data_IF_665518291389
#
_entry.id   IF_665518291389
#
_cell.length_a   1.000
_cell.length_b   1.000
_cell.length_c   1.000
_cell.angle_alpha   90.00
_cell.angle_beta   90.00
_cell.angle_gamma   90.00
#
_symmetry.space_group_name_H-M   'P 1'
#
loop_
_entity.id
_entity.type
_entity.pdbx_description
1 polymer ?
#
# COMPACT_ATOMS: atom_id res chain seq x y z
N UNK A 1 -3.68 12.74 -10.63
CA UNK A 1 -3.13 13.01 -11.99
C UNK A 1 -2.77 11.85 -12.80
N UNK A 2 -3.00 11.79 -13.90
CA UNK A 2 -2.52 11.02 -15.19
C UNK A 2 -2.18 9.76 -15.64
N UNK A 3 -2.38 8.37 -15.67
CA UNK A 3 -1.68 7.44 -16.48
C UNK A 3 -0.50 7.64 -17.23
N UNK A 4 -0.12 6.59 -17.68
CA UNK A 4 0.76 6.55 -19.11
C UNK A 4 2.31 7.17 -19.03
N UNK A 5 3.29 6.34 -19.40
CA UNK A 5 3.45 5.60 -20.69
C UNK A 5 4.20 4.06 -20.72
N UNK A 6 4.09 3.27 -21.45
CA UNK A 6 4.88 3.09 -22.74
C UNK A 6 4.36 1.56 -23.81
N UNK A 7 4.29 1.51 -24.44
CA UNK A 7 4.73 0.59 -26.05
C UNK A 7 5.38 -0.62 -25.98
N UNK A 8 4.37 -1.15 -27.55
CA UNK A 8 5.35 -1.79 -28.53
C UNK A 8 5.16 -3.30 -28.90
N UNK A 9 4.95 -3.62 -30.15
CA UNK A 9 5.08 -4.33 -31.29
C UNK A 9 4.98 -6.06 -31.79
N UNK A 10 4.19 -6.12 -32.70
CA UNK A 10 4.26 -6.95 -33.95
C UNK A 10 4.70 -8.25 -33.88
N UNK A 11 3.96 -9.34 -34.32
CA UNK A 11 3.90 -9.96 -35.81
C UNK A 11 3.50 -11.13 -35.88
N UNK A 12 2.98 -11.23 -37.14
CA UNK A 12 1.69 -12.13 -37.92
C UNK A 12 1.82 -13.57 -38.50
N UNK A 13 0.80 -13.95 -37.68
CA UNK A 13 0.45 -15.36 -37.80
C UNK A 13 -0.99 -15.32 -38.35
N UNK A 14 -1.82 -16.34 -39.28
CA UNK A 14 -2.94 -16.17 -39.82
C UNK A 14 -3.62 -16.91 -38.57
N UNK A 15 -4.72 -16.43 -38.06
CA UNK A 15 -5.59 -16.96 -36.54
C UNK A 15 -5.99 -18.31 -36.98
N UNK A 16 -5.92 -18.57 -36.10
CA UNK A 16 -6.61 -20.46 -36.43
C UNK A 16 -8.36 -20.69 -35.87
N UNK A 17 -8.83 -22.00 -35.99
CA UNK A 17 -10.08 -21.92 -36.44
C UNK A 17 -10.74 -21.43 -35.08
N UNK A 18 -10.04 -21.08 -33.86
CA UNK A 18 -10.21 -21.13 -32.36
C UNK A 18 -9.89 -19.40 -32.01
N UNK A 19 -9.40 -18.47 -32.78
CA UNK A 19 -8.81 -17.50 -32.68
C UNK A 19 -9.60 -16.72 -33.38
N UNK A 20 -9.89 -15.32 -32.49
CA UNK A 20 -10.46 -13.89 -33.20
C UNK A 20 -9.18 -13.00 -33.66
N UNK A 21 -9.64 -12.31 -35.03
CA UNK A 21 -8.98 -11.50 -35.25
C UNK A 21 -9.12 -10.12 -34.89
N UNK A 22 -8.35 -9.26 -34.51
CA UNK A 22 -8.67 -7.76 -34.22
C UNK A 22 -9.06 -7.03 -35.85
N UNK A 23 -10.23 -6.53 -35.96
CA UNK A 23 -10.73 -6.07 -37.52
C UNK A 23 -9.68 -4.94 -37.94
N UNK A 24 -9.33 -3.93 -36.82
CA UNK A 24 -9.19 -2.36 -37.20
C UNK A 24 -7.51 -2.27 -37.41
N UNK A 25 -6.85 -2.96 -36.62
CA UNK A 25 -4.99 -3.36 -36.52
C UNK A 25 -4.23 -3.66 -37.68
N UNK A 26 -3.49 -2.66 -38.09
CA UNK A 26 -2.39 -2.41 -38.73
C UNK A 26 -1.52 -3.71 -38.85
N UNK A 27 -1.45 -4.67 -37.92
CA UNK A 27 -0.77 -5.60 -37.00
C UNK A 27 -1.83 -6.52 -36.99
N UNK A 28 -1.74 -7.93 -37.33
CA UNK A 28 -2.52 -8.72 -37.16
C UNK A 28 -2.25 -9.50 -35.40
N UNK A 29 -3.01 -9.68 -34.88
CA UNK A 29 -3.57 -9.82 -33.18
C UNK A 29 -4.40 -10.81 -33.19
N UNK A 30 -4.21 -12.03 -33.07
CA UNK A 30 -4.97 -13.27 -32.42
C UNK A 30 -5.13 -13.47 -31.28
N UNK A 31 -6.52 -13.29 -30.77
CA UNK A 31 -6.52 -14.51 -29.48
C UNK A 31 -7.77 -15.46 -29.28
N UNK A 32 -7.96 -16.22 -28.52
CA UNK A 32 -8.86 -17.39 -28.58
C UNK A 32 -10.53 -16.60 -28.32
N UNK A 33 -11.25 -17.02 -29.18
CA UNK A 33 -12.96 -16.41 -28.36
C UNK A 33 -13.32 -16.47 -27.18
N UNK A 34 -12.53 -16.91 -26.24
CA UNK A 34 -12.21 -17.00 -24.48
C UNK A 34 -12.24 -15.10 -24.43
N UNK A 35 -11.36 -14.28 -25.41
CA UNK A 35 -11.48 -12.63 -25.08
C UNK A 35 -12.85 -11.90 -25.43
N UNK A 36 -13.21 -12.50 -25.91
CA UNK A 36 -14.39 -11.51 -26.90
C UNK A 36 -15.41 -11.46 -25.52
N UNK A 37 -16.06 -9.97 -25.28
CA UNK A 37 -17.18 -9.99 -24.70
C UNK A 37 -16.95 -10.14 -23.32
N UNK A 38 -15.45 -10.33 -23.10
CA UNK A 38 -15.09 -10.89 -21.53
C UNK A 38 -14.97 -9.62 -20.46
N UNK A 39 -14.94 -8.20 -20.99
CA UNK A 39 -15.45 -6.95 -20.59
C UNK A 39 -13.93 -6.22 -20.46
N UNK A 40 -13.18 -7.02 -20.94
CA UNK A 40 -11.53 -6.58 -21.59
C UNK A 40 -11.37 -6.14 -23.09
N UNK A 41 -10.58 -4.85 -23.11
CA UNK A 41 -10.25 -4.14 -24.16
C UNK A 41 -9.16 -5.35 -25.04
N UNK A 42 -8.86 -6.34 -25.16
CA UNK A 42 -7.95 -7.52 -25.82
C UNK A 42 -7.49 -6.86 -27.07
N UNK A 43 -7.93 -6.32 -28.02
CA UNK A 43 -7.57 -6.05 -29.48
C UNK A 43 -7.09 -4.44 -29.09
N UNK A 44 -6.84 -3.36 -27.89
CA UNK A 44 -7.08 -2.25 -27.80
C UNK A 44 -7.43 -1.43 -28.47
N UNK A 45 -8.88 -1.36 -29.47
CA UNK A 45 -9.37 -0.36 -30.20
C UNK A 45 -10.82 -1.18 -29.96
N UNK A 46 -11.11 -1.79 -28.50
CA UNK A 46 -13.09 -2.08 -28.36
C UNK A 46 -13.58 -3.06 -28.97
N UNK A 47 -12.99 -3.39 -30.39
CA UNK A 47 -13.14 -4.05 -31.63
C UNK A 47 -14.43 -5.07 -30.72
N UNK A 48 -13.32 -5.98 -30.03
CA UNK A 48 -13.69 -6.88 -29.33
C UNK A 48 -14.91 -6.99 -28.12
N UNK A 49 -15.42 -5.61 -27.74
CA UNK A 49 -16.35 -5.25 -26.68
C UNK A 49 -17.35 -4.62 -27.82
N UNK A 50 -17.27 -3.91 -28.86
CA UNK A 50 -18.30 -3.03 -29.24
C UNK A 50 -19.72 -3.52 -30.09
N UNK A 51 -19.31 -5.27 -30.21
CA UNK A 51 -21.01 -5.48 -30.66
C UNK A 51 -21.56 -6.66 -30.15
N UNK A 52 -21.57 -6.84 -28.52
CA UNK A 52 -21.66 -7.80 -27.69
C UNK A 52 -23.10 -7.43 -27.61
N UNK A 53 -24.21 -7.93 -28.17
CA UNK A 53 -25.81 -7.88 -27.79
C UNK A 53 -25.76 -8.36 -26.18
N UNK A 54 -25.09 -8.05 -25.35
CA UNK A 54 -25.43 -8.57 -23.89
C UNK A 54 -25.05 -8.02 -22.50
N UNK A 55 -25.59 -6.24 -22.85
CA UNK A 55 -25.48 -5.48 -21.85
C UNK A 55 -26.98 -6.31 -20.78
N UNK A 56 -26.29 -5.98 -19.50
CA UNK A 56 -27.21 -6.34 -18.66
C UNK A 56 -28.63 -5.39 -18.24
N UNK A 57 -29.54 -6.01 -17.29
CA UNK A 57 -31.43 -5.42 -17.89
C UNK A 57 -31.31 -4.03 -17.27
N UNK A 58 -29.99 -3.78 -17.10
CA UNK A 58 -30.53 -2.03 -15.77
C UNK A 58 -29.50 -0.78 -16.87
N UNK A 59 -29.56 -1.01 -17.99
CA UNK A 59 -28.94 0.30 -18.30
C UNK A 59 -30.22 0.31 -19.98
N UNK A 60 -30.85 -0.13 -19.22
CA UNK A 60 -32.83 -0.60 -20.27
C UNK A 60 -33.57 0.90 -20.20
N UNK A 61 -32.88 1.86 -19.85
CA UNK A 61 -33.31 3.11 -19.36
C UNK A 61 -33.30 4.68 -19.50
N UNK A 62 -31.88 4.39 -20.59
CA UNK A 62 -31.65 5.80 -21.40
C UNK A 62 -31.21 5.83 -22.31
N UNK A 63 -31.95 4.95 -23.47
CA UNK A 63 -32.00 5.21 -24.91
C UNK A 63 -33.31 4.84 -25.62
N UNK A 64 -33.99 5.32 -24.72
CA UNK A 64 -35.47 5.00 -25.08
C UNK A 64 -35.51 7.06 -26.09
N UNK A 65 -34.72 7.31 -27.09
CA UNK A 65 -34.85 8.51 -27.39
C UNK A 65 -33.93 8.92 -28.69
N UNK A 66 -33.45 7.32 -29.12
CA UNK A 66 -33.01 7.84 -30.88
C UNK A 66 -32.97 6.47 -31.55
N UNK A 67 -34.55 5.82 -31.35
CA UNK A 67 -35.24 5.80 -32.21
C UNK A 67 -35.63 6.70 -33.33
N UNK A 68 -34.82 7.30 -33.87
CA UNK A 68 -35.68 7.49 -35.40
C UNK A 68 -34.49 8.44 -35.99
N UNK A 69 -34.52 8.36 -37.08
CA UNK A 69 -33.16 8.98 -38.01
C UNK A 69 -31.73 8.27 -38.45
N UNK A 70 -31.57 6.95 -38.46
CA UNK A 70 -31.20 7.20 -40.05
C UNK A 70 -32.23 6.14 -41.14
N UNK A 71 -33.22 7.08 -41.71
CA UNK A 71 -33.90 6.79 -42.84
C UNK A 71 -33.37 5.48 -43.75
N UNK A 72 -34.74 4.66 -44.03
CA UNK A 72 -34.90 3.61 -44.92
C UNK A 72 -34.66 4.39 -46.74
N UNK A 73 -33.55 4.99 -46.49
CA UNK A 73 -33.36 4.94 -48.27
C UNK A 73 -33.34 4.32 -48.98
N UNK A 74 -34.13 4.26 -50.00
CA UNK A 74 -34.45 3.29 -50.78
C UNK A 74 -33.77 3.38 -52.16
N UNK A 75 -32.75 3.45 -52.11
CA UNK A 75 -30.98 4.11 -52.91
C UNK A 75 -29.96 3.59 -52.68
N UNK A 76 -30.24 3.23 -51.31
CA UNK A 76 -28.92 1.96 -51.19
C UNK A 76 -29.02 1.09 -52.14
N UNK A 77 -27.63 0.88 -52.64
CA UNK A 77 -27.81 -0.54 -53.98
C UNK A 77 -28.62 -1.44 -53.46
N UNK A 78 -29.13 -2.19 -54.41
CA UNK A 78 -29.55 -3.54 -54.29
C UNK A 78 -28.53 -4.68 -54.30
N UNK A 79 -28.38 -5.14 -53.05
CA UNK A 79 -27.31 -6.37 -53.48
C UNK A 79 -28.17 -7.22 -53.66
N UNK A 80 -27.69 -7.58 -55.02
CA UNK A 80 -28.24 -9.09 -55.50
C UNK A 80 -28.35 -10.36 -54.49
N UNK A 81 -29.67 -10.98 -54.23
CA UNK A 81 -29.20 -11.67 -52.83
C UNK A 81 -28.77 -12.92 -52.89
N UNK A 82 -28.81 -13.06 -54.64
CA UNK A 82 -28.23 -14.35 -55.07
C UNK A 82 -26.31 -14.03 -55.29
N UNK A 83 -26.06 -13.17 -55.42
CA UNK A 83 -24.55 -13.01 -55.58
C UNK A 83 -24.09 -12.67 -54.21
N UNK A 84 -24.87 -11.59 -53.78
CA UNK A 84 -24.03 -10.74 -52.66
C UNK A 84 -24.88 -10.79 -51.01
N UNK A 85 -23.76 -10.57 -50.49
CA UNK A 85 -24.45 -10.60 -48.70
C UNK A 85 -24.14 -8.93 -48.49
N UNK A 86 -25.12 -8.91 -47.77
CA UNK A 86 -25.54 -8.02 -47.43
C UNK A 86 -24.85 -7.27 -45.81
N UNK A 87 -23.98 -6.94 -45.11
CA UNK A 87 -23.68 -6.00 -44.22
C UNK A 87 -24.25 -5.56 -43.44
N UNK A 88 -24.58 -5.72 -41.95
CA UNK A 88 -25.37 -4.95 -41.39
C UNK A 88 -25.15 -3.80 -41.37
N UNK A 89 -23.80 -2.66 -42.03
CA UNK A 89 -23.70 -1.62 -41.63
C UNK A 89 -24.56 -1.09 -43.12
N UNK A 90 -25.11 -2.31 -44.26
CA UNK A 90 -25.81 -1.76 -45.21
C UNK A 90 -25.02 -1.84 -46.68
N UNK A 91 -23.72 -2.21 -46.82
CA UNK A 91 -22.90 -2.95 -47.45
C UNK A 91 -23.13 -3.94 -48.32
N UNK A 92 -22.49 -4.47 -49.43
CA UNK A 92 -22.97 -5.52 -50.42
C UNK A 92 -21.85 -5.74 -50.85
N UNK A 93 -20.58 -7.17 -50.10
CA UNK A 93 -20.11 -8.00 -50.49
C UNK A 93 -20.67 -9.31 -51.04
N UNK A 94 -19.41 -9.21 -51.90
CA UNK A 94 -19.40 -10.66 -52.91
C UNK A 94 -20.01 -11.69 -51.72
N UNK A 95 -20.72 -13.05 -52.13
CA UNK A 95 -21.42 -13.80 -51.14
C UNK A 95 -20.75 -15.17 -51.30
N UNK A 96 -18.87 -15.17 -51.91
CA UNK A 96 -17.83 -15.73 -51.27
C UNK A 96 -16.81 -15.61 -50.32
N UNK A 97 -17.40 -14.34 -49.75
CA UNK A 97 -16.82 -13.27 -48.85
C UNK A 97 -17.70 -13.10 -47.78
N UNK A 98 -18.26 -13.92 -47.42
CA UNK A 98 -19.28 -14.58 -46.63
C UNK A 98 -19.13 -15.61 -45.58
N UNK A 99 -18.23 -15.98 -44.56
CA UNK A 99 -18.25 -16.81 -43.99
C UNK A 99 -16.73 -17.26 -44.28
N UNK A 100 -15.78 -16.58 -44.85
CA UNK A 100 -14.49 -16.96 -45.52
C UNK A 100 -13.39 -17.07 -44.11
N UNK A 101 -14.23 -16.50 -43.20
CA UNK A 101 -12.90 -15.86 -41.50
C UNK A 101 -12.27 -14.98 -41.82
N UNK A 102 -12.93 -13.92 -42.93
CA UNK A 102 -12.09 -12.48 -43.35
C UNK A 102 -13.35 -11.69 -42.84
N UNK A 103 -13.19 -10.55 -42.00
CA UNK A 103 -13.72 -9.15 -42.29
C UNK A 103 -13.65 -8.41 -43.23
N UNK A 104 -14.88 -8.66 -44.29
CA UNK A 104 -14.87 -8.09 -45.14
C UNK A 104 -15.89 -6.85 -45.26
N UNK A 105 -17.08 -7.44 -44.66
CA UNK A 105 -18.00 -6.09 -43.79
C UNK A 105 -17.03 -5.34 -42.81
N UNK A 106 -17.30 -3.33 -43.04
CA UNK A 106 -16.95 -2.85 -42.08
C UNK A 106 -17.55 -3.46 -40.59
N UNK A 107 -18.75 -3.55 -40.22
CA UNK A 107 -18.84 -4.51 -39.43
C UNK A 107 -19.04 -5.74 -38.69
N UNK A 108 -17.98 -6.30 -39.41
CA UNK A 108 -17.89 -7.55 -39.62
C UNK A 108 -18.94 -9.16 -39.19
N UNK A 109 -20.17 -8.56 -39.69
CA UNK A 109 -21.52 -8.94 -39.79
C UNK A 109 -21.40 -10.36 -41.01
N UNK A 110 -20.69 -10.07 -41.83
CA UNK A 110 -20.16 -11.16 -42.87
C UNK A 110 -19.28 -12.87 -42.19
N UNK A 111 -18.63 -12.16 -40.87
CA UNK A 111 -18.31 -13.48 -40.13
C UNK A 111 -18.66 -14.37 -38.82
N UNK A 112 -19.42 -12.73 -38.32
CA UNK A 112 -20.12 -13.38 -36.71
C UNK A 112 -21.57 -13.36 -36.86
N UNK A 113 -22.35 -14.08 -38.47
CA UNK A 113 -23.67 -14.45 -38.82
C UNK A 113 -23.81 -15.72 -38.75
N UNK A 114 -22.16 -16.34 -39.05
CA UNK A 114 -21.85 -18.02 -39.61
C UNK A 114 -22.17 -18.64 -38.58
N UNK A 115 -22.55 -19.58 -38.65
CA UNK A 115 -22.65 -21.04 -37.80
C UNK A 115 -21.68 -21.03 -37.02
N UNK A 116 -20.78 -21.69 -37.13
CA UNK A 116 -19.34 -21.69 -36.66
C UNK A 116 -18.74 -20.65 -35.81
N UNK A 117 -19.22 -19.32 -35.41
CA UNK A 117 -19.01 -18.61 -34.91
C UNK A 117 -20.49 -18.24 -34.12
N UNK A 118 -21.68 -18.65 -34.41
CA UNK A 118 -22.92 -19.08 -33.39
C UNK A 118 -22.40 -19.86 -32.27
N UNK A 119 -21.69 -21.44 -33.08
CA UNK A 119 -21.30 -22.47 -31.98
C UNK A 119 -20.43 -21.87 -31.47
N UNK A 120 -19.06 -21.37 -31.76
CA UNK A 120 -18.71 -21.14 -30.69
C UNK A 120 -18.88 -20.19 -29.37
N UNK A 121 -20.12 -19.23 -30.14
CA UNK A 121 -20.44 -17.91 -28.77
C UNK A 121 -21.29 -18.85 -28.07
N UNK A 122 -22.07 -19.93 -28.79
CA UNK A 122 -23.03 -21.04 -28.18
C UNK A 122 -22.12 -21.68 -26.66
N UNK A 123 -20.74 -22.06 -27.20
CA UNK A 123 -19.79 -22.51 -26.25
C UNK A 123 -19.90 -21.95 -24.73
N UNK A 124 -19.77 -20.71 -25.12
CA UNK A 124 -19.12 -19.64 -23.78
C UNK A 124 -20.72 -19.10 -22.86
N UNK A 125 -22.06 -19.52 -23.42
CA UNK A 125 -23.20 -19.41 -22.88
C UNK A 125 -23.22 -20.59 -21.50
N UNK A 126 -22.97 -21.41 -22.05
CA UNK A 126 -23.15 -22.83 -21.65
C UNK A 126 -21.85 -23.66 -20.84
N UNK A 127 -20.93 -22.46 -20.34
CA UNK A 127 -19.63 -22.71 -19.25
C UNK A 127 -20.15 -24.30 -18.47
N UNK A 128 -20.13 -25.21 -19.13
CA UNK A 128 -19.83 -26.56 -18.20
C UNK A 128 -19.85 -27.90 -19.21
N UNK A 129 -18.97 -28.49 -18.87
CA UNK A 129 -18.75 -30.01 -19.26
C UNK A 129 -19.87 -31.02 -19.91
N UNK A 130 -19.81 -31.23 -20.76
CA UNK A 130 -20.76 -32.05 -21.93
C UNK A 130 -19.33 -33.93 -21.13
N UNK A 131 -19.62 -34.02 -19.82
CA UNK A 131 -19.91 -35.55 -19.49
C UNK A 131 -21.09 -36.12 -19.38
N UNK A 132 -21.10 -37.50 -20.03
CA UNK A 132 -22.34 -37.81 -20.16
C UNK A 132 -23.58 -37.68 -18.80
N UNK A 133 -24.68 -37.36 -19.40
CA UNK A 133 -25.98 -37.31 -18.31
C UNK A 133 -25.44 -38.23 -17.20
N UNK A 134 -25.80 -38.12 -15.87
CA UNK A 134 -26.76 -38.43 -15.09
C UNK A 134 -27.98 -38.09 -14.58
N UNK A 135 -29.19 -39.34 -14.83
CA UNK A 135 -30.17 -38.44 -14.72
C UNK A 135 -30.37 -38.54 -12.67
N UNK A 136 -31.44 -37.58 -12.20
CA UNK A 136 -31.91 -37.41 -11.34
C UNK A 136 -31.22 -36.69 -9.97
N UNK A 137 -32.03 -35.92 -9.56
CA UNK A 137 -32.01 -34.56 -8.61
C UNK A 137 -31.44 -34.98 -7.75
N UNK A 138 -30.19 -33.86 -6.99
CA UNK A 138 -29.38 -33.65 -5.88
C UNK A 138 -29.03 -32.47 -5.92
N UNK A 139 -30.34 -31.30 -5.17
CA UNK A 139 -30.48 -30.38 -4.82
C UNK A 139 -29.07 -29.92 -3.41
N UNK A 140 -29.38 -31.35 -2.81
CA UNK A 140 -28.81 -31.33 -1.38
C UNK A 140 -27.02 -31.05 -1.27
N UNK A 141 -26.45 -31.72 -1.97
CA UNK A 141 -24.56 -31.17 -2.86
C UNK A 141 -24.27 -29.35 -3.43
N UNK A 142 -25.04 -29.07 -3.45
CA UNK A 142 -24.44 -27.41 -3.91
C UNK A 142 -24.92 -26.36 -2.64
N UNK A 143 -26.20 -26.49 -1.88
CA UNK A 143 -26.04 -25.99 -0.63
C UNK A 143 -25.21 -26.44 0.67
N UNK A 144 -24.25 -27.83 0.09
CA UNK A 144 -23.10 -28.29 1.10
C UNK A 144 -22.03 -27.81 0.61
N UNK A 145 -21.95 -27.35 -0.68
CA UNK A 145 -20.65 -26.51 -1.38
C UNK A 145 -20.28 -25.18 -0.77
N UNK A 146 -21.54 -24.61 -0.88
CA UNK A 146 -21.90 -23.06 -0.63
C UNK A 146 -21.44 -23.29 0.71
N UNK A 147 -22.30 -23.59 1.79
CA UNK A 147 -21.83 -24.25 3.28
C UNK A 147 -20.51 -24.00 3.55
N UNK A 148 -19.72 -25.05 2.67
CA UNK A 148 -18.11 -25.12 3.06
C UNK A 148 -17.42 -23.61 2.74
N UNK A 149 -17.52 -23.30 1.61
CA UNK A 149 -17.09 -21.82 0.84
C UNK A 149 -17.01 -20.82 1.78
N UNK A 150 -18.38 -20.62 2.46
CA UNK A 150 -18.54 -19.43 3.43
C UNK A 150 -17.92 -19.95 4.63
N UNK A 151 -17.83 -21.11 5.15
CA UNK A 151 -17.33 -21.53 6.23
C UNK A 151 -15.68 -21.65 6.21
N UNK A 152 -15.38 -21.88 5.11
CA UNK A 152 -14.18 -21.55 4.90
C UNK A 152 -13.32 -20.01 4.63
N UNK A 153 -14.15 -19.20 4.40
CA UNK A 153 -14.26 -17.76 4.47
C UNK A 153 -14.15 -17.33 5.64
N UNK A 154 -15.40 -17.52 6.49
CA UNK A 154 -15.50 -17.48 7.70
C UNK A 154 -14.06 -17.49 8.78
N UNK A 155 -13.48 -18.54 8.23
CA UNK A 155 -12.04 -19.17 9.07
C UNK A 155 -10.74 -18.08 8.47
N UNK A 156 -11.01 -17.83 7.48
CA UNK A 156 -9.77 -17.17 6.57
C UNK A 156 -9.56 -15.57 7.30
N UNK A 157 -11.20 -14.99 7.58
CA UNK A 157 -11.51 -13.46 7.99
C UNK A 157 -10.76 -13.95 9.55
N UNK A 158 -11.82 -14.75 10.25
CA UNK A 158 -11.26 -14.93 12.18
C UNK A 158 -9.80 -15.23 12.07
N UNK A 159 -9.09 -15.66 10.99
CA UNK A 159 -7.36 -15.91 11.08
C UNK A 159 -7.24 -14.45 10.80
N UNK A 160 -7.07 -14.31 9.71
CA UNK A 160 -6.83 -12.28 9.50
C UNK A 160 -6.63 -11.82 10.73
N UNK A 161 -8.41 -12.17 11.75
CA UNK A 161 -8.09 -10.88 12.80
C UNK A 161 -7.22 -11.78 13.83
N UNK A 162 -7.22 -12.46 14.00
CA UNK A 162 -6.32 -12.98 14.95
C UNK A 162 -4.68 -12.69 14.71
N UNK A 163 -4.32 -12.99 13.47
CA UNK A 163 -2.98 -12.19 13.08
C UNK A 163 -2.94 -11.02 13.21
N UNK A 164 -3.70 -10.55 13.30
CA UNK A 164 -4.00 -8.67 13.76
C UNK A 164 -3.60 -8.44 14.86
N UNK A 165 -4.44 -8.86 15.98
CA UNK A 165 -4.83 -8.82 17.36
C UNK A 165 -3.33 -9.98 18.34
N UNK A 166 -2.68 -10.55 17.39
CA UNK A 166 -1.43 -10.95 17.74
C UNK A 166 -0.31 -10.09 17.23
N UNK A 167 -0.05 -9.12 16.43
CA UNK A 167 0.95 -8.71 15.82
C UNK A 167 0.28 -7.09 16.51
N UNK A 168 -0.43 -6.24 17.15
CA UNK A 168 -0.67 -5.72 18.01
C UNK A 168 -0.62 -5.97 19.51
N UNK A 169 -0.27 -7.21 19.86
CA UNK A 169 0.07 -7.76 21.10
C UNK A 169 1.33 -7.37 21.00
N UNK A 170 2.26 -7.56 19.93
CA UNK A 170 3.50 -7.62 19.93
C UNK A 170 4.11 -6.44 20.10
N UNK A 171 3.31 -5.70 19.64
CA UNK A 171 3.76 -4.33 19.06
C UNK A 171 3.40 -3.68 20.62
N UNK A 172 2.62 -3.74 21.49
CA UNK A 172 2.60 -3.50 22.83
C UNK A 172 2.98 -4.12 24.18
N UNK A 173 3.76 -5.17 23.31
CA UNK A 173 4.76 -5.96 24.39
C UNK A 173 6.37 -5.46 24.07
N UNK A 174 6.39 -4.61 22.54
CA UNK A 174 7.87 -3.76 22.23
C UNK A 174 7.85 -2.58 23.20
N UNK A 175 6.85 -2.08 23.41
CA UNK A 175 5.78 -0.59 23.66
C UNK A 175 6.73 -0.63 25.06
N UNK A 176 6.30 -1.70 26.13
CA UNK A 176 6.36 -2.00 27.33
C UNK A 176 8.22 -2.08 27.65
N UNK A 177 8.00 -3.33 26.73
CA UNK A 177 9.85 -3.18 27.00
C UNK A 177 10.70 -1.85 26.51
N UNK A 178 10.37 -0.68 25.69
CA UNK A 178 10.92 0.29 25.38
C UNK A 178 10.94 1.06 26.78
N UNK A 179 9.85 0.96 26.94
CA UNK A 179 8.95 1.85 28.51
C UNK A 179 10.27 1.52 29.45
N UNK A 180 10.33 0.16 29.94
CA UNK A 180 10.83 -0.53 30.95
C UNK A 180 12.49 -0.03 30.79
N UNK A 181 13.18 -0.11 29.62
CA UNK A 181 14.71 0.36 29.31
C UNK A 181 15.06 1.64 29.79
N UNK A 182 13.95 3.07 29.09
CA UNK A 182 13.95 4.17 29.42
C UNK A 182 13.79 4.48 31.07
N UNK A 183 12.45 3.74 31.34
CA UNK A 183 12.40 3.49 33.13
C UNK A 183 13.80 3.55 33.81
N UNK A 184 14.71 2.28 33.50
CA UNK A 184 16.01 2.05 34.01
C UNK A 184 16.91 3.09 33.33
N UNK A 185 17.23 3.88 32.66
CA UNK A 185 17.83 4.29 31.96
C UNK A 185 17.76 5.85 32.88
N UNK A 186 16.40 6.59 32.83
CA UNK A 186 16.41 7.84 34.21
C UNK A 186 16.60 7.08 35.06
N UNK A 187 16.43 5.75 35.73
CA UNK A 187 16.91 6.06 37.14
C UNK A 187 18.47 5.71 37.50
N UNK A 188 19.02 5.11 36.48
CA UNK A 188 20.43 5.25 36.45
C UNK A 188 20.58 6.88 36.65
N UNK A 189 20.49 7.34 35.71
CA UNK A 189 20.72 8.62 35.67
C UNK A 189 20.74 9.32 36.98
N UNK A 190 19.51 9.56 37.49
CA UNK A 190 18.58 10.19 39.13
C UNK A 190 20.20 9.17 40.23
N UNK A 191 20.56 8.25 40.15
CA UNK A 191 21.32 7.60 40.74
C UNK A 191 22.52 8.32 41.19
N UNK A 192 23.04 8.53 39.39
CA UNK A 192 24.66 9.17 39.18
C UNK A 192 23.96 10.82 39.92
N UNK A 193 23.28 11.52 39.10
CA UNK A 193 22.74 12.82 39.90
C UNK A 193 22.73 13.35 41.45
N UNK A 194 22.36 11.99 41.86
CA UNK A 194 22.27 11.95 43.55
C UNK A 194 23.74 11.67 44.22
N UNK A 195 24.67 10.61 43.65
CA UNK A 195 26.04 10.15 43.47
C UNK A 195 27.07 11.74 43.24
N UNK A 196 26.76 12.07 42.50
CA UNK A 196 27.48 13.69 42.35
C UNK A 196 26.57 14.74 43.17
N UNK A 197 25.91 15.16 43.80
CA UNK A 197 25.32 15.88 44.53
C UNK A 197 25.70 15.00 46.05
N UNK A 198 25.82 14.30 46.58
CA UNK A 198 26.66 13.32 47.74
C UNK A 198 27.85 13.96 47.76
N UNK A 199 28.63 13.65 46.28
CA UNK A 199 30.34 14.55 46.50
C UNK A 199 30.51 15.58 46.52
N UNK A 200 29.69 16.57 46.11
CA UNK A 200 29.72 17.78 46.06
C UNK A 200 29.46 18.37 47.26
N UNK A 201 28.35 17.86 47.89
CA UNK A 201 28.01 17.92 49.31
C UNK A 201 29.88 17.48 50.20
N UNK A 202 29.84 16.41 50.05
CA UNK A 202 31.40 16.35 50.71
C UNK A 202 32.15 17.29 50.73
N UNK A 203 32.49 17.46 49.50
CA UNK A 203 34.26 18.24 48.86
C UNK A 203 33.73 19.80 49.51
N UNK A 204 32.17 20.52 49.65
CA UNK A 204 32.28 21.29 49.95
C UNK A 204 32.10 21.68 51.85
N UNK A 205 31.57 20.05 52.19
CA UNK A 205 32.04 20.37 53.97
C UNK A 205 33.46 20.24 53.88
N UNK A 206 34.67 19.77 53.38
CA UNK A 206 35.92 19.72 53.54
C UNK A 206 36.61 20.65 53.14
N UNK A 207 35.86 21.50 52.27
CA UNK A 207 36.29 22.92 51.72
C UNK A 207 35.77 24.01 52.93
N UNK A 208 34.85 23.64 53.98
CA UNK A 208 34.18 24.67 54.96
C UNK A 208 35.08 24.55 56.19
N UNK A 209 35.39 22.93 56.20
CA UNK A 209 36.56 22.73 57.83
C UNK A 209 37.94 23.34 57.39
N UNK A 210 38.56 23.31 55.93
CA UNK A 210 39.98 23.96 55.69
C UNK A 210 39.77 25.00 56.05
N UNK A 211 38.92 25.88 55.36
CA UNK A 211 38.52 27.80 56.07
C UNK A 211 39.13 27.83 57.36
N UNK A 212 38.07 27.10 58.14
CA UNK A 212 37.45 26.88 59.82
C UNK A 212 39.24 26.72 60.32
N UNK A 213 39.63 25.15 59.97
CA UNK A 213 41.50 25.44 60.17
C UNK A 213 42.36 26.07 59.82
N UNK A 214 41.98 27.05 58.71
CA UNK A 214 42.94 28.45 58.56
C UNK A 214 42.98 29.64 59.22
N UNK A 215 41.57 29.83 59.72
CA UNK A 215 40.81 30.95 60.67
C UNK A 215 41.45 30.34 61.76
N UNK A 216 41.27 29.44 62.27
CA UNK A 216 41.73 28.70 63.52
C UNK A 216 43.11 28.88 63.86
N UNK A 217 43.92 28.97 62.85
CA UNK A 217 45.35 28.80 63.12
C UNK A 217 45.64 30.37 62.78
N UNK A 218 44.90 31.59 61.66
CA UNK A 218 45.25 32.70 61.79
C UNK A 218 44.67 33.47 63.31
N UNK A 219 44.13 32.83 64.08
CA UNK A 219 43.48 33.82 65.16
C UNK A 219 44.84 33.16 66.39
N UNK A 220 45.41 31.70 66.14
CA UNK A 220 46.12 31.52 67.22
C UNK A 220 47.50 31.98 66.72
N UNK A 221 48.16 32.43 65.67
CA UNK A 221 49.52 33.10 65.18
C UNK A 221 49.03 34.56 65.85
N UNK A 222 48.28 35.06 65.85
CA UNK A 222 47.80 36.33 66.11
C UNK A 222 47.44 36.48 67.44
N UNK A 223 46.93 35.80 68.11
CA UNK A 223 47.49 35.52 69.54
C UNK A 223 48.57 35.00 70.41
N UNK A 224 49.42 34.40 69.53
CA UNK A 224 51.18 34.46 69.98
C UNK A 224 51.90 35.98 69.94
N UNK A 225 51.15 36.31 68.60
CA UNK A 225 51.93 38.03 68.17
C UNK A 225 51.58 38.48 69.46
N UNK A 226 50.46 38.99 69.75
CA UNK A 226 50.15 39.56 70.86
C UNK A 226 51.05 39.45 72.19
N UNK A 227 51.10 38.45 72.25
CA UNK A 227 51.30 37.84 73.26
C UNK A 227 53.06 38.35 73.25
N UNK A 228 53.87 37.90 72.15
CA UNK A 228 55.09 38.16 72.12
C UNK A 228 55.11 39.70 72.19
N UNK A 229 54.27 40.67 71.97
CA UNK A 229 54.21 42.21 71.92
C UNK A 229 54.22 42.54 73.23
N UNK A 230 53.36 41.72 74.05
CA UNK A 230 52.86 42.27 75.67
C UNK A 230 54.14 41.79 76.36
N UNK A 231 54.78 40.80 75.75
CA UNK A 231 55.86 39.99 76.91
C UNK A 231 57.30 41.24 76.11
N UNK A 232 57.35 41.77 75.24
CA UNK A 232 58.01 43.06 74.53
C UNK A 232 57.70 44.33 75.52
N UNK A 233 56.68 45.02 75.44
CA UNK A 233 56.40 46.03 76.44
C UNK A 233 56.66 46.08 77.90
N UNK A 234 56.36 44.33 78.38
CA UNK A 234 56.92 44.33 79.65
C UNK A 234 58.35 44.61 79.67
N UNK A 235 59.31 44.16 78.83
CA UNK A 235 61.18 44.01 79.12
C UNK A 235 61.22 45.40 78.76
N UNK A 236 60.72 45.98 78.21
CA UNK A 236 60.92 47.50 78.12
C UNK A 236 60.38 48.30 78.81
N UNK A 237 59.46 47.84 79.69
CA UNK A 237 58.98 49.22 80.83
C UNK A 237 60.25 48.31 82.35
N UNK A 238 60.75 46.93 82.31
CA UNK A 238 61.75 46.58 83.13
C UNK A 238 62.75 47.54 82.61
N UNK A 239 63.10 47.67 81.91
CA UNK A 239 64.63 48.27 81.27
C UNK A 239 64.24 49.64 81.31
N UNK A 240 63.24 50.46 81.21
CA UNK A 240 63.03 51.74 81.49
C UNK A 240 63.34 51.89 83.34
N UNK A 241 62.73 51.29 84.00
CA UNK A 241 62.91 51.15 85.47
C UNK A 241 63.68 50.74 86.34
N UNK A 242 64.80 49.64 85.81
CA UNK A 242 66.35 49.92 85.68
C UNK A 242 66.78 50.90 85.50
N UNK A 243 66.99 51.46 84.21
CA UNK A 243 67.60 52.53 84.03
C UNK A 243 67.17 53.88 84.99
N UNK A 244 65.80 53.74 85.43
CA UNK A 244 65.38 54.77 86.54
C UNK A 244 66.06 54.91 87.84
N UNK A 245 66.02 53.22 88.12
CA UNK A 245 66.81 53.37 89.37
C UNK A 245 68.16 53.55 89.24
N UNK A 246 68.93 53.10 88.29
CA UNK A 246 70.98 53.54 87.87
C UNK A 246 70.64 55.34 88.21
N UNK A 247 69.69 55.92 87.65
CA UNK A 247 70.03 57.48 87.47
C UNK A 247 69.71 57.91 88.74
N UNK A 248 69.42 57.63 89.94
CA UNK A 248 68.78 57.62 91.58
C UNK A 248 69.76 57.12 92.63
#
# INVERSE_FOLDING_TARGET
HVTEDEYDDVVGGECTDQEFRCPYLAETRCFHYDKLCDGVDDCGDGSDEAHCESGSPEDREFNRAQESSVTSDPTAGHCSPHHHFRCGDGKCIEKSLACDRKYDCSDGTDETECDYFKEAMSRRRNGEHGEEQPTRNDESGRDEEEMRRQAEEQRRREEHERRRQEEERRREEELRRREMMEQRRQEEERRREEELRRRGGQDDRQREEEVRRREEEIRRREQEERRREEEERRREEEERRREEEERR
#
